data_IF_128080810712
#
_entry.id   IF_128080810712
#
_cell.length_a   1.000
_cell.length_b   1.000
_cell.length_c   1.000
_cell.angle_alpha   90.00
_cell.angle_beta   90.00
_cell.angle_gamma   90.00
#
_symmetry.space_group_name_H-M   'P 1'
#
loop_
_entity.id
_entity.type
_entity.pdbx_description
1 polymer ?
#
# COMPACT_ATOMS: atom_id res chain seq x y z
N UNK A 1 0.63 15.84 -2.68
CA UNK A 1 1.51 15.21 -2.22
C UNK A 1 1.87 14.28 -3.39
N UNK A 2 2.91 13.23 -2.90
CA UNK A 2 4.15 13.18 -4.11
C UNK A 2 3.70 11.08 -3.75
N UNK A 3 3.32 10.20 -4.59
CA UNK A 3 3.70 9.24 -4.78
C UNK A 3 5.48 8.36 -5.23
N UNK A 4 5.76 6.87 -4.90
CA UNK A 4 7.14 6.70 -5.43
C UNK A 4 7.69 7.33 -6.54
N UNK A 5 6.62 7.25 -7.70
CA UNK A 5 7.43 7.34 -8.82
C UNK A 5 6.48 8.51 -9.58
N UNK A 6 5.55 9.18 -9.39
CA UNK A 6 4.19 10.66 -10.08
C UNK A 6 4.29 11.58 -8.58
N UNK A 7 4.71 12.97 -9.38
CA UNK A 7 4.40 13.92 -8.41
C UNK A 7 3.23 14.12 -8.37
N UNK A 8 2.19 13.66 -9.31
CA UNK A 8 0.57 14.02 -8.77
C UNK A 8 -0.10 12.47 -8.41
N UNK A 9 -0.11 12.25 -7.51
CA UNK A 9 -0.72 11.24 -6.96
C UNK A 9 -1.83 10.04 -7.53
N UNK A 10 -2.20 8.91 -7.38
CA UNK A 10 -3.85 8.38 -7.21
C UNK A 10 -4.68 8.71 -5.64
N UNK A 11 -5.55 7.70 -5.77
CA UNK A 11 -5.90 7.49 -4.89
C UNK A 11 -5.47 6.25 -3.92
N UNK A 12 -5.32 5.22 -4.71
CA UNK A 12 -4.57 4.40 -4.17
C UNK A 12 -3.45 4.06 -3.75
N UNK A 13 -2.12 4.92 -4.44
CA UNK A 13 -0.85 5.20 -3.47
C UNK A 13 -1.34 5.89 -2.60
N UNK A 14 -1.73 6.73 -2.56
CA UNK A 14 -2.26 7.72 -1.00
C UNK A 14 -2.53 6.76 0.07
N UNK A 15 -4.21 6.21 -0.07
CA UNK A 15 -4.70 5.42 -0.01
C UNK A 15 -3.41 4.42 1.40
N UNK A 16 -2.70 3.90 0.52
CA UNK A 16 -1.52 3.04 0.95
C UNK A 16 -0.43 3.60 2.03
N UNK A 17 -0.02 5.20 1.40
CA UNK A 17 0.56 5.48 2.30
C UNK A 17 -0.40 6.19 3.91
N UNK A 18 -1.27 6.58 3.32
CA UNK A 18 -2.30 6.77 5.06
C UNK A 18 -2.34 5.60 5.56
N UNK A 19 -2.86 4.55 5.27
CA UNK A 19 -3.18 3.45 6.41
C UNK A 19 -1.88 2.70 6.40
N UNK A 20 -0.99 2.45 5.74
CA UNK A 20 0.23 1.54 5.80
C UNK A 20 1.58 2.33 6.47
N UNK A 21 1.29 4.02 6.44
CA UNK A 21 2.56 4.42 6.72
C UNK A 21 3.53 4.62 5.65
N UNK A 22 3.92 3.82 4.52
CA UNK A 22 4.38 3.41 3.53
C UNK A 22 3.76 3.97 1.96
N UNK A 23 4.61 4.79 1.50
CA UNK A 23 4.80 5.32 0.16
C UNK A 23 4.49 3.75 -0.84
N UNK A 24 3.85 3.75 -1.93
CA UNK A 24 4.07 2.54 -3.21
C UNK A 24 3.92 3.72 -4.33
N UNK A 25 3.97 2.92 -5.62
CA UNK A 25 3.66 3.14 -6.78
C UNK A 25 2.58 3.90 -7.71
N UNK A 26 2.42 4.49 -8.06
CA UNK A 26 0.79 5.10 -8.87
C UNK A 26 -0.07 3.51 -9.48
N UNK A 27 -1.55 4.19 -8.89
CA UNK A 27 -2.09 3.36 -9.03
C UNK A 27 -2.08 1.14 -8.14
N UNK A 28 -0.84 1.68 -7.39
CA UNK A 28 -1.11 0.05 -6.42
C UNK A 28 -1.27 0.27 -5.15
N UNK A 29 -1.51 -0.90 -4.78
CA UNK A 29 -2.17 -0.67 -3.42
C UNK A 29 -1.86 -1.57 -2.64
N UNK A 30 -1.52 -1.43 -1.29
CA UNK A 30 -1.62 -2.39 -0.31
C UNK A 30 -0.26 -3.41 -0.59
N UNK A 31 0.50 -2.42 -0.89
CA UNK A 31 2.35 -3.62 -1.16
C UNK A 31 2.72 -2.47 -1.45
N UNK A 32 4.56 -2.73 -1.48
CA UNK A 32 5.41 -1.56 -1.20
C UNK A 32 5.66 -1.37 -2.95
N UNK A 33 6.70 -0.18 -3.25
CA UNK A 33 7.17 0.16 -4.40
C UNK A 33 7.99 -1.16 -4.98
N UNK A 34 8.27 -2.36 -4.61
CA UNK A 34 8.77 -3.50 -5.15
C UNK A 34 7.28 -3.50 -6.47
N UNK A 35 6.75 -3.85 -5.88
CA UNK A 35 5.58 -4.55 -6.76
C UNK A 35 4.88 -3.26 -8.47
N UNK A 36 5.05 -3.49 -9.62
CA UNK A 36 4.97 -3.53 -10.52
C UNK A 36 3.51 -2.90 -10.88
N UNK A 37 2.67 -1.55 -11.24
CA UNK A 37 1.16 -1.44 -11.92
C UNK A 37 1.21 -2.58 -13.10
N UNK A 38 0.48 -3.63 -12.91
CA UNK A 38 0.27 -4.78 -14.11
C UNK A 38 0.82 -6.15 -13.42
N UNK A 39 1.53 -6.24 -12.77
CA UNK A 39 2.56 -7.28 -12.30
C UNK A 39 1.95 -7.83 -11.65
N UNK A 40 1.11 -8.94 -11.42
CA UNK A 40 0.39 -9.60 -10.91
C UNK A 40 1.29 -10.71 -10.18
N UNK A 41 2.44 -11.20 -10.99
CA UNK A 41 3.26 -12.42 -9.90
C UNK A 41 4.12 -11.58 -8.76
N UNK A 42 4.65 -10.50 -9.22
CA UNK A 42 4.90 -9.55 -8.11
C UNK A 42 4.41 -9.22 -6.53
N UNK A 43 3.16 -9.42 -7.36
CA UNK A 43 1.90 -8.87 -6.19
C UNK A 43 1.42 -10.36 -5.28
N UNK A 44 2.09 -11.27 -5.49
CA UNK A 44 1.38 -12.14 -4.76
C UNK A 44 2.75 -12.69 -3.90
N UNK A 45 3.97 -11.73 -3.94
CA UNK A 45 4.70 -12.03 -2.78
C UNK A 45 4.29 -11.51 -1.50
N UNK A 46 4.60 -12.24 -0.48
CA UNK A 46 3.46 -11.74 1.11
C UNK A 46 5.14 -10.97 1.56
N UNK A 47 6.27 -11.30 0.71
CA UNK A 47 7.36 -9.98 1.36
C UNK A 47 6.85 -8.39 1.14
N UNK A 48 6.16 -8.22 0.03
CA UNK A 48 6.04 -6.85 0.06
C UNK A 48 4.72 -6.36 0.14
N UNK A 49 4.05 -7.27 1.02
CA UNK A 49 2.62 -6.61 1.82
C UNK A 49 2.59 -5.70 3.04
N UNK A 50 2.03 -5.16 2.70
CA UNK A 50 2.12 -3.91 3.60
C UNK A 50 0.83 -4.03 4.81
N UNK A 51 0.98 -4.17 6.01
CA UNK A 51 -0.08 -4.19 7.11
C UNK A 51 -0.45 -2.68 7.10
N UNK A 52 -1.72 -2.57 7.00
CA UNK A 52 -2.47 -1.45 7.85
C UNK A 52 -2.74 -1.27 9.34
N UNK A 53 -3.02 -0.20 9.58
CA UNK A 53 -3.67 0.68 10.61
C UNK A 53 -4.83 0.01 11.49
N UNK A 54 -5.51 -0.79 10.05
CA UNK A 54 -6.85 -1.37 10.39
C UNK A 54 -7.00 -2.42 10.63
N UNK A 55 -5.55 -3.15 9.73
CA UNK A 55 -5.10 -4.28 10.33
C UNK A 55 -4.48 -4.56 12.22
N UNK A 56 -3.74 -3.36 12.35
CA UNK A 56 -3.32 -3.78 13.76
C UNK A 56 -4.38 -3.31 14.58
N UNK A 57 -5.01 -2.67 14.22
CA UNK A 57 -6.44 -2.25 15.66
C UNK A 57 -7.21 -3.77 15.21
N UNK A 58 -7.28 -4.30 14.53
CA UNK A 58 -8.16 -5.66 14.60
C UNK A 58 -7.21 -6.53 15.17
N UNK A 59 -5.77 -6.93 15.29
CA UNK A 59 -4.98 -7.40 15.90
C UNK A 59 -4.89 -7.51 17.56
N UNK A 60 -5.30 -5.96 18.04
CA UNK A 60 -5.39 -5.59 19.13
C UNK A 60 -6.87 -5.30 19.64
N UNK A 61 -7.82 -6.37 18.75
CA UNK A 61 -9.39 -6.85 19.64
C UNK A 61 -10.09 -5.53 19.32
N UNK A 62 -10.01 -3.92 18.28
CA UNK A 62 -10.61 -2.98 18.17
C UNK A 62 -11.89 -3.32 17.36
N UNK A 63 -13.12 -2.98 17.07
CA UNK A 63 -13.95 -2.80 15.87
C UNK A 63 -13.33 -1.80 14.58
N UNK A 64 -13.42 -2.35 13.67
CA UNK A 64 -13.04 -1.90 12.05
C UNK A 64 -14.05 -1.75 11.05
#
# INVERSE_FOLDING_TARGET
TYNVNKQVPDSASTATALFTGVKTNFKVIGVDSHVKLGDCEASLNENYHLQSIIQWAQAAGKAT
#
